data_IF_231846472728
#
_entry.id   IF_231846472728
#
_cell.length_a   1.000
_cell.length_b   1.000
_cell.length_c   1.000
_cell.angle_alpha   90.00
_cell.angle_beta   90.00
_cell.angle_gamma   90.00
#
_symmetry.space_group_name_H-M   'P 1'
#
loop_
_entity.id
_entity.type
_entity.pdbx_description
1 polymer ?
#
# COMPACT_ATOMS: atom_id res chain seq x y z
N UNK A 1 29.45 -23.76 6.22
CA UNK A 1 28.75 -23.91 7.48
C UNK A 1 28.99 -24.70 9.07
N UNK A 2 29.06 -23.74 9.90
CA UNK A 2 29.68 -25.03 11.18
C UNK A 2 28.36 -25.89 11.38
N UNK A 3 29.14 -27.10 11.97
CA UNK A 3 27.75 -28.31 12.21
C UNK A 3 26.65 -28.08 12.90
N UNK A 4 26.50 -26.56 13.89
CA UNK A 4 25.74 -26.59 15.07
C UNK A 4 24.42 -25.61 14.03
N UNK A 5 24.81 -25.35 12.68
CA UNK A 5 23.80 -24.63 12.10
C UNK A 5 22.46 -25.24 11.75
N UNK A 6 23.84 -26.82 10.95
CA UNK A 6 22.61 -27.90 10.63
C UNK A 6 21.99 -28.69 11.04
N UNK A 7 22.62 -28.56 12.50
CA UNK A 7 21.70 -30.02 14.06
C UNK A 7 20.39 -28.53 13.80
N UNK A 8 20.66 -26.95 14.30
CA UNK A 8 19.63 -26.22 14.38
C UNK A 8 18.38 -26.11 13.56
N UNK A 9 18.77 -26.18 12.05
CA UNK A 9 18.00 -26.86 10.69
C UNK A 9 17.34 -27.73 11.15
N UNK A 10 18.10 -28.86 10.83
CA UNK A 10 17.40 -30.45 11.55
C UNK A 10 16.31 -30.47 12.53
N UNK A 11 16.52 -29.75 13.51
CA UNK A 11 15.53 -30.21 14.33
C UNK A 11 14.25 -28.94 14.32
N UNK A 12 14.76 -27.95 14.01
CA UNK A 12 13.70 -27.57 13.01
C UNK A 12 12.46 -27.78 12.10
N UNK A 13 13.36 -28.33 11.26
CA UNK A 13 12.31 -29.00 10.11
C UNK A 13 11.84 -30.43 10.75
N UNK A 14 12.30 -30.75 11.73
CA UNK A 14 11.48 -31.89 12.66
C UNK A 14 10.24 -31.50 13.06
N UNK A 15 10.12 -29.98 13.92
CA UNK A 15 9.29 -29.17 14.65
C UNK A 15 8.11 -29.39 13.34
N UNK A 16 8.43 -28.98 11.94
CA UNK A 16 8.14 -28.54 11.07
C UNK A 16 6.87 -29.87 10.82
N UNK A 17 7.58 -31.10 10.26
CA UNK A 17 6.69 -32.54 10.35
C UNK A 17 5.92 -32.19 10.82
N UNK A 18 6.31 -32.32 12.55
CA UNK A 18 5.56 -32.57 13.57
C UNK A 18 4.06 -31.60 13.34
N UNK A 19 4.30 -30.46 13.44
CA UNK A 19 3.35 -29.60 13.23
C UNK A 19 2.16 -29.65 11.71
N UNK A 20 2.60 -30.48 10.76
CA UNK A 20 1.93 -31.29 9.78
C UNK A 20 0.92 -32.25 10.00
N UNK A 21 1.30 -32.64 10.89
CA UNK A 21 0.61 -33.91 11.31
C UNK A 21 -0.53 -32.90 12.50
N UNK A 22 -0.70 -32.25 12.53
CA UNK A 22 -1.58 -31.71 14.18
C UNK A 22 -2.90 -31.90 13.38
N UNK A 23 -4.38 -32.22 14.01
CA UNK A 23 -5.37 -32.44 13.34
C UNK A 23 -6.10 -31.26 12.81
N UNK A 24 -6.22 -29.95 13.34
CA UNK A 24 -6.50 -28.56 12.94
C UNK A 24 -5.08 -27.52 12.60
N UNK A 25 -6.07 -27.09 12.00
CA UNK A 25 -4.88 -25.81 11.30
C UNK A 25 -4.52 -24.60 12.49
N UNK A 26 -5.52 -24.24 13.74
CA UNK A 26 -5.11 -23.92 15.15
C UNK A 26 -4.14 -24.83 15.35
N UNK A 27 -4.03 -25.68 16.01
CA UNK A 27 -2.74 -26.45 16.35
C UNK A 27 -1.63 -26.42 15.52
N UNK A 28 -1.43 -26.36 14.39
CA UNK A 28 -0.58 -26.41 13.04
C UNK A 28 0.35 -25.41 13.31
N UNK A 29 -0.67 -23.74 13.24
CA UNK A 29 -0.23 -22.67 13.49
C UNK A 29 0.44 -22.56 15.27
N UNK A 30 0.08 -23.19 15.79
CA UNK A 30 0.92 -22.86 17.18
C UNK A 30 2.16 -23.76 17.69
N UNK A 31 2.15 -24.76 16.48
CA UNK A 31 2.99 -25.79 16.92
C UNK A 31 4.43 -24.69 15.31
N UNK A 32 4.11 -23.83 14.71
CA UNK A 32 4.82 -23.02 13.74
C UNK A 32 5.03 -21.82 13.92
N UNK A 33 3.80 -21.35 15.18
CA UNK A 33 4.49 -20.04 15.23
C UNK A 33 4.64 -19.67 17.16
N UNK A 34 5.94 -19.81 17.36
CA UNK A 34 6.52 -20.02 18.25
C UNK A 34 6.93 -18.45 19.17
N UNK A 35 6.59 -18.58 20.35
CA UNK A 35 8.48 -17.66 21.01
C UNK A 35 9.67 -17.89 20.93
N UNK A 36 10.07 -16.74 20.21
CA UNK A 36 11.83 -17.02 20.29
C UNK A 36 12.76 -17.76 21.64
N UNK A 37 12.07 -17.31 22.81
CA UNK A 37 12.97 -17.21 23.74
C UNK A 37 12.24 -18.97 24.15
N UNK A 38 11.26 -19.31 24.24
CA UNK A 38 11.00 -20.49 24.18
C UNK A 38 11.65 -21.34 23.07
N UNK A 39 11.74 -21.10 21.86
CA UNK A 39 12.54 -21.88 20.99
C UNK A 39 14.04 -22.09 21.20
N UNK A 40 14.31 -21.06 21.64
CA UNK A 40 15.90 -20.59 21.49
C UNK A 40 16.26 -21.72 23.16
N UNK A 41 15.77 -21.70 24.41
CA UNK A 41 15.58 -22.69 25.17
C UNK A 41 15.42 -24.24 25.18
N UNK A 42 14.37 -24.44 23.69
CA UNK A 42 13.97 -25.53 23.49
C UNK A 42 15.58 -26.65 23.17
N UNK A 43 15.63 -25.73 22.01
CA UNK A 43 17.14 -25.93 20.95
C UNK A 43 18.15 -26.41 21.76
N UNK A 44 18.22 -25.47 22.84
CA UNK A 44 19.74 -25.80 24.07
C UNK A 44 19.50 -26.99 25.13
N UNK A 45 18.21 -27.11 25.09
CA UNK A 45 18.05 -28.56 25.94
C UNK A 45 18.31 -29.58 25.26
N UNK A 46 18.10 -29.51 23.90
CA UNK A 46 18.27 -30.71 23.12
C UNK A 46 19.64 -30.97 22.18
N UNK A 47 20.80 -29.67 21.62
CA UNK A 47 21.64 -29.49 21.26
C UNK A 47 22.59 -29.11 21.94
N UNK A 48 23.49 -29.95 22.32
CA UNK A 48 24.93 -30.03 23.54
C UNK A 48 25.96 -28.54 22.99
N UNK A 49 25.99 -28.95 21.71
CA UNK A 49 26.81 -27.95 21.08
C UNK A 49 26.62 -26.55 21.30
N UNK A 50 25.30 -25.95 21.67
CA UNK A 50 24.77 -25.15 22.04
C UNK A 50 24.49 -23.75 22.81
N UNK A 51 26.25 -23.62 22.98
CA UNK A 51 26.57 -22.94 24.64
C UNK A 51 25.58 -21.48 24.55
N UNK A 52 25.73 -20.82 23.82
CA UNK A 52 24.53 -19.22 24.70
C UNK A 52 23.13 -19.31 23.64
N UNK A 53 23.06 -18.79 24.58
CA UNK A 53 21.49 -17.94 23.68
C UNK A 53 21.45 -16.78 22.76
N UNK A 54 23.05 -16.44 22.49
CA UNK A 54 23.27 -15.17 21.61
C UNK A 54 23.63 -15.88 20.28
N UNK A 55 24.47 -17.09 20.42
CA UNK A 55 24.84 -18.29 19.27
C UNK A 55 23.23 -18.66 18.50
N UNK A 56 22.59 -19.18 19.23
CA UNK A 56 21.08 -19.34 19.05
C UNK A 56 20.35 -18.22 18.00
N UNK A 57 20.60 -17.09 18.47
CA UNK A 57 19.53 -16.68 18.27
C UNK A 57 20.70 -15.55 16.59
N UNK A 58 21.78 -15.87 16.67
CA UNK A 58 23.06 -15.68 15.58
C UNK A 58 22.45 -16.81 14.15
N UNK A 59 21.79 -18.07 14.82
CA UNK A 59 22.13 -18.83 13.79
C UNK A 59 20.60 -19.05 13.14
N UNK A 60 19.31 -18.16 13.98
CA UNK A 60 18.05 -18.19 13.30
C UNK A 60 18.06 -16.79 12.60
N UNK A 61 19.04 -15.93 13.00
CA UNK A 61 19.09 -14.79 11.84
C UNK A 61 19.92 -14.97 10.23
N UNK A 62 20.62 -16.09 10.58
CA UNK A 62 20.91 -16.50 9.65
C UNK A 62 20.19 -17.53 8.37
N UNK A 63 19.24 -18.09 9.63
CA UNK A 63 18.18 -19.31 8.81
C UNK A 63 16.68 -17.91 8.40
N UNK A 64 16.72 -16.73 8.82
CA UNK A 64 15.90 -15.94 8.25
C UNK A 64 16.12 -15.52 7.15
N UNK A 65 17.60 -14.67 7.13
CA UNK A 65 18.29 -14.46 6.18
C UNK A 65 18.17 -15.19 4.88
N UNK A 66 18.57 -16.54 4.98
CA UNK A 66 17.95 -17.97 4.09
C UNK A 66 16.94 -18.12 3.62
N UNK A 67 16.12 -17.62 4.44
CA UNK A 67 14.17 -18.16 4.03
C UNK A 67 13.80 -18.86 4.97
N UNK A 68 14.84 -19.48 5.97
CA UNK A 68 14.43 -20.73 6.37
C UNK A 68 13.21 -20.78 7.31
N UNK A 69 13.27 -19.50 8.35
CA UNK A 69 12.65 -19.00 9.14
C UNK A 69 11.99 -17.81 8.78
N UNK A 70 11.19 -17.34 9.42
CA UNK A 70 10.85 -15.95 9.14
C UNK A 70 10.66 -15.18 10.65
N UNK A 71 11.76 -14.47 11.15
CA UNK A 71 11.52 -13.99 12.23
C UNK A 71 11.79 -11.93 12.25
N UNK A 72 10.81 -11.19 13.02
CA UNK A 72 10.77 -9.85 12.51
C UNK A 72 11.51 -8.89 13.57
N UNK A 73 12.39 -9.30 13.74
CA UNK A 73 13.23 -8.77 15.45
C UNK A 73 12.47 -7.28 15.76
N UNK A 74 12.60 -6.13 14.57
CA UNK A 74 12.64 -5.29 14.57
C UNK A 74 11.06 -4.51 16.27
N UNK A 75 11.71 -3.52 17.33
CA UNK A 75 10.56 -3.36 18.04
C UNK A 75 9.62 -2.97 17.92
N UNK A 76 9.13 -1.89 16.62
CA UNK A 76 8.57 -1.81 16.59
C UNK A 76 6.78 -2.41 16.02
N UNK A 77 7.95 -3.63 15.59
CA UNK A 77 6.36 -4.40 15.45
C UNK A 77 5.97 -5.42 16.52
N UNK A 78 4.76 -5.77 16.75
CA UNK A 78 4.17 -6.64 17.91
C UNK A 78 4.46 -7.85 17.50
N UNK A 79 5.33 -8.31 16.65
CA UNK A 79 5.62 -9.60 16.09
C UNK A 79 7.26 -10.02 16.69
N UNK A 80 7.81 -8.99 16.97
CA UNK A 80 9.73 -9.22 17.77
C UNK A 80 9.52 -9.99 18.26
N UNK A 81 8.99 -11.01 19.19
CA UNK A 81 9.01 -12.29 20.05
C UNK A 81 8.72 -13.53 19.45
N UNK A 82 8.22 -13.47 18.57
CA UNK A 82 7.63 -14.86 17.45
C UNK A 82 8.58 -14.88 16.67
N UNK A 83 8.62 -16.30 16.03
CA UNK A 83 9.41 -16.86 14.89
C UNK A 83 8.62 -17.54 14.43
N UNK A 84 8.20 -17.25 13.02
CA UNK A 84 7.71 -18.76 12.29
C UNK A 84 8.51 -19.66 11.97
N UNK A 85 8.18 -20.93 12.27
CA UNK A 85 9.23 -21.65 11.68
C UNK A 85 9.10 -22.33 10.03
N UNK A 86 7.81 -22.26 10.01
CA UNK A 86 7.44 -22.37 8.48
C UNK A 86 7.03 -21.19 7.70
N UNK A 87 7.92 -20.80 6.60
CA UNK A 87 7.91 -19.73 6.01
C UNK A 87 6.46 -20.29 4.88
N UNK A 88 6.16 -20.87 4.71
CA UNK A 88 4.85 -21.35 3.94
C UNK A 88 3.42 -20.90 4.72
N UNK A 89 3.56 -20.87 6.06
CA UNK A 89 2.30 -19.87 6.69
C UNK A 89 2.46 -18.54 6.11
N UNK A 90 3.35 -18.16 6.10
CA UNK A 90 3.13 -16.69 5.80
C UNK A 90 2.58 -16.56 4.18
N UNK A 91 3.31 -17.39 3.27
CA UNK A 91 2.49 -17.22 1.18
C UNK A 91 1.26 -17.65 1.85
N UNK A 92 0.59 -18.46 2.81
CA UNK A 92 -0.77 -18.68 2.38
C UNK A 92 -1.45 -17.67 3.25
N UNK A 93 -0.83 -16.82 3.89
CA UNK A 93 -1.22 -15.75 5.01
C UNK A 93 -1.62 -14.50 3.75
N UNK A 94 -0.50 -14.69 2.94
CA UNK A 94 -0.79 -13.40 1.53
C UNK A 94 -1.41 -14.12 0.49
N UNK A 95 -1.32 -15.09 0.19
CA UNK A 95 -2.24 -16.06 -0.95
C UNK A 95 -3.67 -15.59 -0.56
N UNK A 96 -4.48 -15.43 0.97
CA UNK A 96 -5.62 -15.35 1.55
C UNK A 96 -5.91 -14.14 1.06
N UNK A 97 -5.14 -13.35 1.32
CA UNK A 97 -5.21 -11.74 1.05
C UNK A 97 -5.27 -11.01 -0.46
N UNK A 98 -4.23 -11.39 -0.79
CA UNK A 98 -3.81 -10.78 -2.43
C UNK A 98 -4.56 -11.89 -3.66
N UNK A 99 -4.69 -12.63 -3.59
CA UNK A 99 -5.27 -13.88 -4.17
C UNK A 99 -6.43 -14.60 -3.27
N UNK A 100 -7.43 -13.98 -2.84
CA UNK A 100 -8.60 -14.09 -2.16
C UNK A 100 -9.28 -15.12 -3.05
N UNK A 101 -10.21 -16.13 -3.07
CA UNK A 101 -10.70 -16.97 -3.85
C UNK A 101 -11.97 -15.87 -3.95
N UNK A 102 -12.24 -15.12 -5.27
CA UNK A 102 -13.58 -14.43 -4.86
C UNK A 102 -14.90 -14.28 -6.45
N UNK A 103 -13.46 -15.57 -7.83
CA UNK A 103 -14.32 -15.50 -9.00
C UNK A 103 -15.66 -16.51 -8.17
N UNK A 104 -16.99 -16.00 -9.86
CA UNK A 104 -17.81 -16.65 -9.50
C UNK A 104 -18.97 -16.89 -8.08
N UNK A 105 -18.32 -15.96 -6.94
CA UNK A 105 -19.42 -15.57 -5.65
C UNK A 105 -20.16 -14.33 -5.85
N UNK A 106 -21.52 -14.89 -5.17
CA UNK A 106 -21.95 -13.36 -5.63
C UNK A 106 -21.95 -13.03 -3.94
N UNK A 107 -22.78 -11.63 -3.72
CA UNK A 107 -22.59 -11.01 -2.36
C UNK A 107 -21.72 -9.36 -2.42
N UNK A 108 -22.30 -8.78 -1.54
CA UNK A 108 -22.01 -7.60 -1.64
C UNK A 108 -20.42 -7.34 -1.16
N UNK A 109 -20.31 -8.42 -0.19
CA UNK A 109 -18.60 -8.42 0.26
C UNK A 109 -17.88 -8.23 -1.33
N UNK A 110 -18.17 -9.32 -1.95
CA UNK A 110 -16.85 -9.89 -3.12
C UNK A 110 -17.49 -8.87 -4.07
N UNK A 111 -18.19 -7.92 -4.59
CA UNK A 111 -19.04 -6.74 -5.17
C UNK A 111 -17.87 -5.61 -4.26
N UNK A 112 -17.57 -5.19 -3.64
CA UNK A 112 -16.76 -4.13 -2.77
C UNK A 112 -14.92 -5.07 -3.31
N UNK A 113 -14.73 -5.93 -2.87
CA UNK A 113 -13.69 -6.67 -2.88
C UNK A 113 -13.03 -6.16 -4.62
N UNK A 114 -14.28 -6.83 -5.57
CA UNK A 114 -13.80 -6.63 -6.64
C UNK A 114 -14.06 -4.89 -7.87
N UNK A 115 -14.45 -4.35 -6.94
CA UNK A 115 -14.50 -2.49 -7.19
C UNK A 115 -13.61 -1.74 -6.73
N UNK A 116 -13.54 -2.07 -5.62
CA UNK A 116 -12.86 -1.14 -4.37
C UNK A 116 -10.97 -1.70 -4.34
N UNK A 117 -11.24 -3.19 -4.15
CA UNK A 117 -10.12 -3.68 -3.73
C UNK A 117 -9.77 -3.75 -2.02
N UNK A 118 -11.20 -3.64 -1.39
CA UNK A 118 -11.38 -3.63 0.05
C UNK A 118 -12.17 -5.02 0.36
N UNK A 119 -10.85 -5.96 1.38
CA UNK A 119 -11.12 -7.14 1.45
C UNK A 119 -11.82 -6.81 2.89
N UNK A 120 -13.29 -7.41 3.00
CA UNK A 120 -13.71 -6.87 3.86
C UNK A 120 -13.41 -7.79 5.63
N UNK A 121 -13.08 -7.47 6.97
CA UNK A 121 -12.68 -8.12 8.08
C UNK A 121 -13.68 -9.32 7.98
N UNK A 122 -15.06 -9.27 7.90
CA UNK A 122 -15.59 -10.65 8.10
C UNK A 122 -15.56 -11.26 6.65
N UNK A 123 -15.06 -11.10 5.59
CA UNK A 123 -15.20 -11.89 4.78
C UNK A 123 -13.40 -12.58 4.91
N UNK A 124 -12.99 -11.73 5.54
CA UNK A 124 -11.37 -12.50 5.70
C UNK A 124 -11.57 -13.82 6.92
N UNK A 125 -12.57 -13.41 7.69
CA UNK A 125 -12.52 -14.56 8.49
C UNK A 125 -13.24 -15.78 8.30
N UNK A 126 -13.67 -15.70 6.81
CA UNK A 126 -14.13 -17.26 6.49
C UNK A 126 -13.26 -18.23 6.03
N UNK A 127 -12.05 -17.34 5.80
CA UNK A 127 -10.55 -18.47 5.69
C UNK A 127 -10.54 -19.21 7.18
N UNK A 128 -10.19 -20.32 6.77
CA UNK A 128 -10.11 -21.32 8.03
C UNK A 128 -8.67 -20.89 8.50
N UNK A 129 -7.79 -20.34 7.78
CA UNK A 129 -6.31 -19.56 8.80
C UNK A 129 -6.08 -19.01 9.13
N UNK A 130 -6.92 -17.75 8.58
CA UNK A 130 -7.35 -16.52 9.36
C UNK A 130 -8.65 -16.40 10.92
N UNK A 131 -9.52 -17.64 10.56
CA UNK A 131 -10.18 -18.46 11.61
C UNK A 131 -8.90 -18.83 12.59
N UNK A 132 -8.40 -19.52 12.64
CA UNK A 132 -7.47 -20.38 13.46
C UNK A 132 -6.63 -19.27 14.05
N UNK A 133 -5.89 -17.55 13.36
CA UNK A 133 -5.04 -17.33 13.72
C UNK A 133 -6.19 -16.40 15.03
N UNK A 134 -7.14 -16.00 14.79
CA UNK A 134 -7.94 -15.64 15.68
C UNK A 134 -8.20 -16.27 17.51
N UNK A 135 -8.34 -17.69 17.03
CA UNK A 135 -8.70 -18.74 18.16
C UNK A 135 -6.72 -19.14 18.46
N UNK A 136 -5.47 -18.71 18.36
CA UNK A 136 -4.67 -18.50 18.86
C UNK A 136 -3.92 -17.69 19.42
N UNK A 137 -5.10 -16.55 20.26
CA UNK A 137 -4.56 -15.75 21.26
C UNK A 137 -4.94 -14.35 20.93
N UNK A 138 -5.02 -13.60 21.87
CA UNK A 138 -4.95 -12.02 21.51
C UNK A 138 -4.37 -11.22 20.59
N UNK A 139 -4.93 -10.67 19.39
CA UNK A 139 -3.96 -10.06 18.57
C UNK A 139 -3.16 -10.57 17.43
N UNK A 140 -3.30 -12.09 17.41
CA UNK A 140 -2.28 -12.68 16.14
C UNK A 140 -3.29 -11.88 14.35
N UNK A 141 -4.45 -11.98 14.43
CA UNK A 141 -4.54 -11.45 13.09
C UNK A 141 -4.45 -10.05 12.98
N UNK A 142 -4.00 -8.58 13.95
CA UNK A 142 -3.60 -7.39 14.11
C UNK A 142 -2.10 -7.43 13.82
N UNK A 143 -1.41 -8.73 14.11
CA UNK A 143 -0.34 -8.94 14.25
C UNK A 143 0.21 -9.62 12.77
N UNK A 144 -0.60 -9.62 11.93
CA UNK A 144 -0.22 -10.46 10.95
C UNK A 144 -1.03 -9.28 9.91
N UNK A 145 -1.87 -8.52 9.96
CA UNK A 145 -2.23 -7.14 9.26
C UNK A 145 -1.05 -6.20 8.94
N UNK A 146 -0.91 -6.22 10.26
CA UNK A 146 0.51 -4.62 10.83
C UNK A 146 1.77 -5.85 9.90
N UNK A 147 2.02 -6.64 9.72
CA UNK A 147 3.58 -7.73 8.75
C UNK A 147 2.44 -7.23 7.35
N UNK A 148 1.87 -7.32 6.79
CA UNK A 148 1.24 -7.08 5.25
C UNK A 148 1.16 -5.85 5.07
N UNK A 149 1.09 -4.89 6.26
CA UNK A 149 0.99 -3.57 5.74
C UNK A 149 2.41 -3.01 5.78
N UNK A 150 3.75 -3.92 6.68
CA UNK A 150 4.82 -3.49 6.38
C UNK A 150 5.02 -3.70 5.19
N UNK A 151 4.94 -5.25 4.75
CA UNK A 151 5.16 -5.97 3.31
C UNK A 151 4.61 -4.28 1.92
N UNK A 152 4.07 -3.74 2.79
CA UNK A 152 3.50 -3.17 1.23
C UNK A 152 2.37 -3.25 0.71
N UNK A 153 1.86 -4.65 1.04
CA UNK A 153 0.45 -5.60 0.55
C UNK A 153 -0.48 -4.99 0.82
N UNK A 154 -0.74 -4.66 2.17
CA UNK A 154 -1.94 -3.65 2.19
C UNK A 154 -2.41 -2.33 3.56
N UNK A 155 -3.51 -1.93 3.50
CA UNK A 155 -3.46 -0.86 3.95
C UNK A 155 -5.12 -0.90 4.85
N UNK A 156 -4.49 -0.11 6.00
CA UNK A 156 -5.89 -0.39 6.72
C UNK A 156 -7.20 0.05 5.82
N UNK A 157 -8.28 0.40 5.74
CA UNK A 157 -9.67 1.22 5.25
C UNK A 157 -10.17 2.55 5.90
N UNK A 158 -9.85 2.14 7.53
CA UNK A 158 -9.68 3.12 8.61
C UNK A 158 -8.57 3.64 9.46
N UNK A 159 -8.67 5.02 9.93
CA UNK A 159 -7.32 5.12 10.47
C UNK A 159 -6.15 4.96 10.82
N UNK A 160 -6.22 3.91 11.48
CA UNK A 160 -5.30 2.82 12.23
C UNK A 160 -5.60 1.39 11.57
N UNK A 161 -4.86 0.61 11.73
CA UNK A 161 -4.65 -0.86 11.47
C UNK A 161 -5.37 -1.21 12.95
N UNK A 162 -6.73 -1.72 13.09
CA UNK A 162 -7.26 -2.47 14.14
C UNK A 162 -7.31 -4.03 13.73
N UNK A 163 -7.73 -4.70 14.86
CA UNK A 163 -8.15 -6.43 15.10
C UNK A 163 -9.15 -6.41 13.55
N UNK A 164 -10.22 -5.27 13.90
CA UNK A 164 -11.54 -6.10 13.15
C UNK A 164 -11.21 -4.67 11.75
N UNK A 165 -10.30 -4.74 11.14
CA UNK A 165 -10.12 -3.52 10.06
C UNK A 165 -10.13 -4.01 8.83
N UNK A 166 -10.96 -3.47 7.76
CA UNK A 166 -11.38 -3.62 6.73
C UNK A 166 -9.66 -3.59 5.88
N UNK A 167 -9.38 -4.32 5.11
CA UNK A 167 -7.95 -3.87 4.05
C UNK A 167 -8.16 -3.52 3.23
N UNK A 168 -7.63 -2.73 2.55
CA UNK A 168 -7.22 -2.31 1.05
C UNK A 168 -6.66 -3.22 0.49
N UNK A 169 -6.60 -3.77 -0.40
CA UNK A 169 -5.69 -4.53 -1.15
C UNK A 169 -5.42 -4.25 -2.69
N UNK A 170 -4.66 -3.67 -3.00
CA UNK A 170 -4.23 -2.74 -4.01
C UNK A 170 -3.80 -3.73 -5.05
N UNK A 171 -3.77 -4.94 -5.03
CA UNK A 171 -3.66 -6.04 -6.06
C UNK A 171 -4.88 -5.94 -7.33
N UNK A 172 -5.82 -5.85 -6.18
CA UNK A 172 -7.09 -6.34 -7.45
C UNK A 172 -7.48 -5.00 -8.05
N UNK A 173 -6.39 -3.69 -7.63
CA UNK A 173 -7.63 -2.20 -8.35
C UNK A 173 -7.35 -2.47 -9.87
N UNK A 174 -5.85 -3.24 -10.58
CA UNK A 174 -6.42 -3.59 -12.03
C UNK A 174 -6.45 -1.99 -13.18
N UNK A 175 -6.01 -0.96 -12.40
CA UNK A 175 -6.49 0.41 -13.01
C UNK A 175 -6.42 0.14 -14.24
N UNK A 176 -5.70 -0.28 -14.89
CA UNK A 176 -5.45 -0.08 -16.58
C UNK A 176 -6.26 -0.70 -17.44
N UNK A 177 -6.34 -2.10 -16.71
CA UNK A 177 -7.39 -2.83 -17.42
C UNK A 177 -8.98 -2.03 -17.11
N UNK A 178 -9.41 -1.36 -16.13
CA UNK A 178 -11.12 -0.48 -15.88
C UNK A 178 -10.24 0.27 -16.42
N UNK A 179 -9.71 1.17 -16.61
CA UNK A 179 -9.59 2.56 -17.48
C UNK A 179 -9.65 2.51 -18.63
N UNK A 180 -9.12 0.91 -19.87
CA UNK A 180 -9.71 0.53 -21.33
C UNK A 180 -11.16 0.90 -21.41
N UNK A 181 -11.76 0.04 -20.02
CA UNK A 181 -13.45 0.22 -20.29
C UNK A 181 -14.01 1.44 -20.01
N UNK A 182 -13.68 2.10 -19.85
CA UNK A 182 -14.26 3.51 -19.87
C UNK A 182 -12.95 5.15 -20.28
N UNK A 183 -13.30 5.41 -21.62
CA UNK A 183 -12.96 6.11 -22.13
C UNK A 183 -12.96 7.74 -21.58
N UNK A 184 -11.86 8.30 -20.77
CA UNK A 184 -12.12 9.63 -19.84
C UNK A 184 -11.97 10.96 -20.36
N UNK A 185 -11.84 10.93 -22.06
CA UNK A 185 -12.62 12.01 -22.60
C UNK A 185 -14.32 12.28 -22.27
N UNK A 186 -15.06 11.29 -21.62
CA UNK A 186 -16.64 11.94 -21.00
C UNK A 186 -16.59 11.99 -19.80
N UNK A 187 -15.36 11.53 -18.76
CA UNK A 187 -15.69 11.41 -17.39
C UNK A 187 -15.23 13.02 -16.85
N UNK A 188 -16.89 13.43 -16.34
CA UNK A 188 -17.20 14.48 -15.89
C UNK A 188 -16.55 14.75 -14.13
N UNK A 189 -15.59 15.59 -13.97
CA UNK A 189 -15.24 15.67 -12.40
C UNK A 189 -16.14 15.06 -11.64
N UNK A 190 -15.71 14.35 -10.79
CA UNK A 190 -16.80 13.45 -9.45
C UNK A 190 -16.60 14.51 -8.50
N UNK A 191 -15.82 15.32 -8.28
CA UNK A 191 -16.11 16.73 -7.42
C UNK A 191 -17.18 17.35 -7.55
N UNK A 192 -17.51 17.08 -8.98
CA UNK A 192 -18.80 18.21 -8.90
C UNK A 192 -20.46 17.69 -8.61
N UNK A 193 -20.19 16.12 -8.47
CA UNK A 193 -21.14 15.12 -7.78
C UNK A 193 -21.47 15.40 -6.44
N UNK A 194 -20.57 15.64 -5.56
CA UNK A 194 -20.85 15.05 -4.12
C UNK A 194 -20.58 15.98 -3.21
N UNK A 195 -19.38 16.85 -3.76
CA UNK A 195 -18.63 17.42 -2.38
C UNK A 195 -19.12 19.11 -2.03
N UNK A 196 -20.24 19.80 -2.29
CA UNK A 196 -20.01 20.91 -1.77
C UNK A 196 -20.40 22.02 -3.30
N UNK A 197 -20.98 23.04 -3.10
CA UNK A 197 -20.90 24.02 -4.12
C UNK A 197 -19.26 24.70 -4.42
N UNK A 198 -18.71 23.80 -4.75
CA UNK A 198 -17.00 24.25 -4.84
C UNK A 198 -16.69 25.81 -5.73
N UNK A 199 -16.27 26.77 -4.77
CA UNK A 199 -15.78 28.02 -5.46
C UNK A 199 -14.58 28.01 -6.40
N UNK A 200 -14.13 27.33 -5.97
CA UNK A 200 -12.58 27.04 -6.46
C UNK A 200 -12.00 25.76 -6.34
N UNK A 201 -11.41 25.35 -7.12
CA UNK A 201 -10.68 24.22 -7.56
C UNK A 201 -9.34 24.19 -8.44
N UNK A 202 -8.48 22.93 -8.32
CA UNK A 202 -7.59 22.74 -9.16
C UNK A 202 -7.26 21.84 -9.60
N UNK A 203 -6.22 21.39 -10.90
CA UNK A 203 -5.64 20.26 -11.51
C UNK A 203 -4.08 20.13 -11.17
N UNK A 204 -3.49 19.08 -11.13
CA UNK A 204 -2.38 19.14 -11.42
C UNK A 204 -2.29 17.42 -12.29
N UNK A 205 -1.46 17.61 -13.03
CA UNK A 205 -1.28 16.08 -14.34
C UNK A 205 0.43 15.69 -14.07
N UNK A 206 0.17 14.31 -14.25
CA UNK A 206 1.95 13.66 -14.28
C UNK A 206 1.47 12.59 -15.02
N UNK A 207 2.12 13.01 -16.28
CA UNK A 207 2.06 12.24 -17.56
C UNK A 207 3.95 10.94 -17.46
N UNK A 208 3.22 9.68 -17.41
CA UNK A 208 4.31 8.95 -16.66
C UNK A 208 4.54 7.92 -17.52
N UNK A 209 5.36 7.50 -18.04
CA UNK A 209 5.73 6.21 -18.70
C UNK A 209 5.33 4.88 -18.34
N UNK A 210 4.29 4.48 -19.67
CA UNK A 210 3.05 2.89 -19.48
C UNK A 210 4.17 2.40 -18.77
N UNK A 211 4.72 1.63 -18.89
CA UNK A 211 5.58 0.63 -18.08
C UNK A 211 5.92 0.33 -16.33
N UNK A 212 5.39 1.81 -16.20
CA UNK A 212 5.39 2.07 -14.71
C UNK A 212 4.68 2.68 -14.29
N UNK A 213 3.93 3.15 -14.47
CA UNK A 213 2.36 4.14 -14.44
C UNK A 213 1.69 3.47 -12.86
N UNK A 214 1.04 2.23 -13.70
CA UNK A 214 0.06 1.63 -12.71
C UNK A 214 0.82 1.40 -11.29
N UNK A 215 1.75 0.98 -11.25
CA UNK A 215 2.63 0.62 -9.72
C UNK A 215 2.83 2.09 -9.17
N UNK A 216 2.85 3.11 -9.90
CA UNK A 216 3.38 4.78 -9.54
C UNK A 216 1.93 4.88 -8.69
N UNK A 217 0.55 4.93 -9.73
CA UNK A 217 -0.31 5.25 -9.26
C UNK A 217 -0.96 4.36 -7.67
N UNK A 218 -0.75 3.21 -8.04
CA UNK A 218 -0.95 2.59 -6.45
C UNK A 218 -0.24 3.01 -5.24
N UNK A 219 0.94 3.04 -5.86
CA UNK A 219 1.53 3.75 -4.45
C UNK A 219 1.34 5.05 -3.93
N UNK A 220 1.11 5.87 -5.18
CA UNK A 220 0.54 7.31 -4.83
C UNK A 220 -0.70 7.17 -4.03
N UNK A 221 -1.58 6.46 -4.42
CA UNK A 221 -3.17 6.53 -3.79
C UNK A 221 -2.45 6.14 -2.35
N UNK A 222 -1.59 4.78 -2.38
CA UNK A 222 -1.96 4.61 -0.91
C UNK A 222 -0.90 5.79 -0.12
N UNK A 223 0.29 6.13 -0.55
CA UNK A 223 0.97 6.89 0.00
C UNK A 223 0.17 8.12 0.57
N UNK A 224 -0.73 8.85 -0.30
CA UNK A 224 -1.88 9.67 -0.07
C UNK A 224 -3.22 9.49 0.88
N UNK A 225 -3.14 8.08 1.92
CA UNK A 225 -3.84 8.11 2.62
C UNK A 225 -3.73 8.61 3.97
N UNK A 226 -4.69 9.53 4.35
CA UNK A 226 -4.58 9.92 5.55
C UNK A 226 -5.60 9.57 6.43
N UNK A 227 -5.45 9.88 7.75
CA UNK A 227 -6.21 9.26 9.03
C UNK A 227 -7.13 10.23 8.86
N UNK A 228 -7.63 11.31 8.97
CA UNK A 228 -8.91 12.46 9.05
C UNK A 228 -9.54 12.33 8.03
N UNK A 229 -9.74 11.73 6.93
CA UNK A 229 -10.09 11.86 5.82
C UNK A 229 -11.20 10.08 5.74
N UNK A 230 -11.86 10.70 4.71
CA UNK A 230 -12.84 9.82 4.05
C UNK A 230 -12.73 9.11 2.95
N UNK A 231 -12.18 8.15 2.43
CA UNK A 231 -11.70 7.16 1.48
C UNK A 231 -12.82 6.79 0.74
N UNK A 232 -12.55 6.62 -0.54
CA UNK A 232 -13.27 5.72 -1.45
C UNK A 232 -12.62 5.42 -2.87
N UNK A 233 -12.41 4.21 -2.64
CA UNK A 233 -11.67 3.60 -3.93
C UNK A 233 -12.53 3.15 -5.02
N UNK A 234 -12.62 3.69 -6.66
CA UNK A 234 -13.61 3.57 -7.08
C UNK A 234 -12.56 2.38 -8.32
N UNK A 235 -13.00 1.86 -9.31
CA UNK A 235 -12.99 1.52 -10.45
C UNK A 235 -11.65 2.22 -10.98
N UNK A 236 -11.42 3.32 -11.38
CA UNK A 236 -10.77 4.10 -12.23
C UNK A 236 -10.21 5.36 -11.94
N UNK A 237 -10.28 5.64 -10.37
CA UNK A 237 -10.50 7.16 -9.29
C UNK A 237 -10.32 6.67 -8.21
N UNK A 238 -9.45 7.34 -7.17
CA UNK A 238 -9.42 7.22 -6.00
C UNK A 238 -9.97 8.46 -5.46
N UNK A 239 -10.92 8.98 -4.27
CA UNK A 239 -12.02 10.14 -3.85
C UNK A 239 -11.52 9.67 -2.29
N UNK A 240 -10.78 11.34 -2.11
CA UNK A 240 -10.87 11.40 -0.80
C UNK A 240 -11.18 13.37 -0.36
N UNK A 241 -12.02 13.02 1.16
CA UNK A 241 -12.79 14.11 1.62
C UNK A 241 -13.69 14.12 2.82
N UNK A 242 -12.79 15.70 3.23
CA UNK A 242 -13.46 15.80 4.51
C UNK A 242 -14.63 16.83 4.64
N UNK A 243 -16.12 16.03 5.13
CA UNK A 243 -17.26 16.41 4.63
C UNK A 243 -17.49 18.23 4.82
N UNK A 244 -17.56 19.21 4.01
CA UNK A 244 -17.72 20.68 3.97
C UNK A 244 -16.37 21.47 4.49
N UNK A 245 -15.22 20.57 4.29
CA UNK A 245 -14.18 21.12 4.25
C UNK A 245 -13.65 21.01 2.66
N UNK A 246 -13.02 19.69 2.25
CA UNK A 246 -12.22 19.48 0.97
C UNK A 246 -12.68 18.13 0.71
N UNK A 247 -12.75 17.97 -1.10
CA UNK A 247 -12.76 16.89 -1.65
C UNK A 247 -11.43 17.00 -2.72
N UNK A 248 -11.11 15.73 -3.19
CA UNK A 248 -10.22 15.40 -3.87
C UNK A 248 -10.44 14.18 -4.68
N UNK A 249 -9.79 14.39 -6.14
CA UNK A 249 -9.41 13.33 -6.41
C UNK A 249 -8.46 13.17 -7.36
N UNK A 250 -8.03 11.56 -7.66
CA UNK A 250 -6.84 11.27 -8.15
C UNK A 250 -7.51 9.96 -9.45
N UNK A 251 -7.12 10.53 -10.69
CA UNK A 251 -7.75 9.70 -12.03
C UNK A 251 -6.28 8.95 -12.14
N UNK A 252 -6.16 7.54 -12.92
CA UNK A 252 -5.57 6.86 -13.83
C UNK A 252 -6.25 6.94 -14.89
N UNK A 253 -5.47 7.24 -16.07
CA UNK A 253 -6.03 7.74 -17.85
C UNK A 253 -4.87 7.32 -18.44
N UNK A 254 -5.25 5.86 -19.16
CA UNK A 254 -4.67 5.47 -20.14
C UNK A 254 -4.78 6.16 -21.41
N UNK A 255 -3.51 6.31 -22.30
CA UNK A 255 -3.40 6.56 -23.99
C UNK A 255 -3.07 5.95 -24.22
N UNK A 256 -3.88 4.59 -25.11
CA UNK A 256 -3.28 3.63 -26.22
C UNK A 256 -2.21 4.04 -27.33
N UNK A 257 -2.18 4.99 -27.38
CA UNK A 257 -1.47 5.82 -28.49
C UNK A 257 -0.04 6.36 -28.30
N UNK A 258 -0.23 6.74 -26.82
CA UNK A 258 0.97 7.67 -25.53
C UNK A 258 2.07 6.47 -25.70
N UNK A 259 3.37 7.21 -25.55
CA UNK A 259 4.13 6.04 -24.69
C UNK A 259 3.85 6.68 -23.17
N UNK A 260 2.89 7.30 -22.50
CA UNK A 260 2.59 8.22 -21.27
C UNK A 260 1.29 7.63 -20.83
N UNK A 261 1.23 7.03 -20.18
CA UNK A 261 -0.10 7.11 -19.03
C UNK A 261 -0.56 8.37 -18.30
N UNK A 262 -1.39 9.30 -18.36
CA UNK A 262 -2.00 10.42 -17.68
C UNK A 262 -2.44 10.38 -16.04
N UNK A 263 -2.03 10.56 -14.72
CA UNK A 263 -2.72 10.46 -13.80
C UNK A 263 -2.37 12.28 -13.36
N UNK A 264 -4.16 12.47 -12.91
CA UNK A 264 -4.49 13.38 -12.75
C UNK A 264 -5.11 14.05 -11.00
N UNK A 265 -4.56 14.66 -10.43
CA UNK A 265 -5.12 15.61 -8.83
C UNK A 265 -6.09 16.27 -9.18
N UNK A 266 -7.51 16.11 -8.61
CA UNK A 266 -8.20 17.61 -8.67
C UNK A 266 -8.70 17.89 -7.93
N UNK A 267 -8.49 18.78 -7.02
CA UNK A 267 -8.95 19.34 -5.65
C UNK A 267 -10.45 20.35 -5.68
N UNK A 268 -10.74 20.72 -4.69
CA UNK A 268 -12.14 21.32 -4.78
C UNK A 268 -12.27 21.65 -3.16
N UNK A 269 -12.46 22.82 -2.70
CA UNK A 269 -12.57 23.12 -1.21
C UNK A 269 -13.55 24.98 -1.39
N UNK A 270 -13.41 24.88 -0.26
CA UNK A 270 -14.43 26.65 -0.05
C UNK A 270 -13.21 27.89 -0.86
N UNK A 271 -12.29 27.75 -0.23
CA UNK A 271 -10.96 28.69 -0.82
C UNK A 271 -9.86 28.10 -1.38
N UNK A 272 -9.29 29.37 -2.53
CA UNK A 272 -7.96 28.75 -3.37
C UNK A 272 -7.15 28.73 -1.85
N UNK A 273 -6.82 29.17 -1.06
CA UNK A 273 -5.72 28.69 -0.04
C UNK A 273 -5.68 27.52 0.12
N UNK A 274 -6.78 27.19 0.61
CA UNK A 274 -7.21 25.41 0.94
C UNK A 274 -6.85 24.60 -0.30
N UNK A 275 -7.50 24.68 -1.39
CA UNK A 275 -7.37 24.22 -2.39
C UNK A 275 -6.13 24.18 -2.79
N UNK A 276 -4.87 24.55 -2.92
CA UNK A 276 -3.72 24.53 -3.20
C UNK A 276 -2.91 23.67 -1.63
N UNK A 277 -3.50 24.01 -0.08
CA UNK A 277 -2.76 23.40 0.27
C UNK A 277 -3.20 22.19 0.72
N UNK A 278 -3.81 21.46 0.14
CA UNK A 278 -4.33 20.19 -0.13
C UNK A 278 -3.85 19.77 -1.25
N UNK A 279 -3.25 19.92 -2.32
CA UNK A 279 -2.47 20.01 -3.79
C UNK A 279 -1.52 19.63 -3.64
N UNK A 280 -0.71 20.50 -2.60
CA UNK A 280 0.68 20.12 -1.99
C UNK A 280 0.75 19.35 -1.06
N UNK A 281 -0.24 18.83 -0.71
CA UNK A 281 0.03 17.17 0.05
C UNK A 281 0.11 16.26 -0.92
N UNK A 282 -0.44 15.89 -1.68
CA UNK A 282 -1.06 15.35 -2.78
C UNK A 282 0.38 14.88 -3.87
N UNK A 283 1.03 16.33 -4.35
CA UNK A 283 2.04 16.54 -4.98
C UNK A 283 3.43 16.17 -4.41
N UNK A 284 3.59 16.28 -3.08
CA UNK A 284 4.49 15.68 -2.43
C UNK A 284 4.42 14.37 -2.35
N UNK A 285 3.23 13.81 -1.31
CA UNK A 285 3.38 12.27 -1.98
C UNK A 285 3.69 11.97 -2.88
N UNK A 286 3.07 12.33 -3.80
CA UNK A 286 3.45 11.80 -5.62
C UNK A 286 5.65 12.04 -5.84
N UNK A 287 5.91 13.08 -5.86
CA UNK A 287 6.87 13.22 -5.62
C UNK A 287 7.94 12.35 -4.76
N UNK A 288 7.84 12.30 -3.59
CA UNK A 288 8.91 10.89 -2.60
C UNK A 288 8.32 10.07 -3.44
N UNK A 289 7.11 9.21 -4.25
CA UNK A 289 6.92 8.31 -4.74
C UNK A 289 8.04 8.13 -6.12
N UNK A 290 7.96 9.26 -6.67
CA UNK A 290 8.69 9.20 -7.98
C UNK A 290 10.08 8.90 -7.75
N UNK A 291 10.63 9.60 -6.38
CA UNK A 291 11.58 9.84 -5.86
C UNK A 291 12.23 8.44 -5.66
N UNK A 292 11.54 7.79 -4.52
CA UNK A 292 11.87 6.12 -4.12
C UNK A 292 11.57 5.30 -5.56
N UNK A 293 11.53 5.59 -6.26
CA UNK A 293 11.47 4.62 -7.39
C UNK A 293 12.65 4.28 -8.03
N UNK A 294 13.47 2.99 -7.88
CA UNK A 294 14.29 2.30 -8.94
C UNK A 294 14.27 2.70 -10.16
N UNK A 295 15.19 3.68 -10.76
CA UNK A 295 15.40 3.52 -12.10
C UNK A 295 14.36 4.83 -12.94
N UNK A 296 14.27 5.78 -11.83
CA UNK A 296 13.71 7.03 -12.15
C UNK A 296 15.16 8.62 -11.82
N UNK A 297 15.70 7.81 -10.82
CA UNK A 297 16.86 9.26 -10.21
C UNK A 297 17.95 9.53 -10.98
N UNK A 298 18.51 8.71 -12.28
CA UNK A 298 19.32 9.08 -12.98
C UNK A 298 19.88 8.71 -14.58
N UNK A 299 19.29 9.91 -15.08
CA UNK A 299 19.38 10.76 -16.21
C UNK A 299 19.19 11.40 -17.10
N UNK A 300 19.47 12.67 -16.75
CA UNK A 300 19.04 13.98 -17.60
C UNK A 300 17.49 13.87 -18.35
N UNK A 301 16.47 14.62 -16.98
CA UNK A 301 15.03 14.91 -17.41
C UNK A 301 14.73 14.43 -18.61
N UNK A 302 13.68 13.34 -18.71
CA UNK A 302 12.38 13.40 -19.73
C UNK A 302 11.70 12.16 -19.93
N UNK A 303 11.65 11.41 -18.79
CA UNK A 303 10.29 10.44 -18.39
C UNK A 303 8.82 10.72 -17.72
N UNK A 304 8.83 11.73 -16.67
CA UNK A 304 7.89 12.15 -16.11
C UNK A 304 7.63 13.56 -16.32
N UNK A 305 6.28 14.28 -16.47
CA UNK A 305 6.20 15.47 -17.41
C UNK A 305 5.17 15.61 -16.39
N UNK A 306 4.79 17.11 -15.66
CA UNK A 306 4.16 17.80 -14.48
C UNK A 306 3.66 18.70 -15.14
N UNK A 307 2.64 19.17 -15.08
CA UNK A 307 1.75 20.02 -15.59
C UNK A 307 0.75 20.75 -14.87
N UNK A 308 0.06 22.13 -14.12
CA UNK A 308 -0.94 22.49 -13.99
C UNK A 308 -1.70 22.43 -15.17
N UNK A 309 -3.31 21.89 -14.95
CA UNK A 309 -4.00 21.85 -16.18
C UNK A 309 -4.95 23.30 -15.46
N UNK A 310 -5.46 23.95 -16.23
CA UNK A 310 -6.21 25.04 -16.26
C UNK A 310 -7.65 24.82 -17.01
N UNK A 311 -8.19 25.95 -16.74
CA UNK A 311 -10.30 25.59 -16.64
C UNK A 311 -10.71 25.09 -17.78
N UNK A 312 -9.26 24.99 -19.09
CA UNK A 312 -9.62 24.76 -20.72
C UNK A 312 -9.26 23.31 -20.85
N UNK A 313 -9.33 22.85 -20.13
CA UNK A 313 -8.10 21.35 -19.72
C UNK A 313 -6.61 21.65 -20.50
N UNK A 314 -5.78 23.09 -20.49
CA UNK A 314 -4.65 23.15 -21.07
C UNK A 314 -3.77 22.80 -19.91
N UNK A 315 -2.54 21.76 -20.46
CA UNK A 315 -1.23 22.24 -19.91
C UNK A 315 -0.31 23.10 -19.84
N UNK A 316 -0.06 23.10 -18.74
CA UNK A 316 1.11 24.27 -18.41
C UNK A 316 2.33 23.22 -17.90
N UNK A 317 3.32 23.30 -18.48
CA UNK A 317 4.68 22.80 -17.33
C UNK A 317 5.26 23.34 -16.79
N UNK A 318 5.31 22.72 -15.55
CA UNK A 318 5.63 23.21 -14.21
C UNK A 318 7.27 23.39 -14.53
N UNK A 319 8.37 22.69 -14.84
CA UNK A 319 9.78 22.83 -15.29
C UNK A 319 9.80 24.33 -16.20
N UNK A 320 9.14 24.42 -17.10
CA UNK A 320 8.74 25.83 -18.19
C UNK A 320 8.43 27.15 -17.44
N UNK A 321 7.31 26.68 -16.71
CA UNK A 321 7.32 27.75 -15.40
C UNK A 321 8.11 28.36 -14.85
N UNK A 322 8.99 27.84 -14.02
CA UNK A 322 9.56 27.94 -13.07
C UNK A 322 10.60 28.72 -13.38
N UNK A 323 11.10 28.02 -14.72
CA UNK A 323 12.62 28.37 -15.65
C UNK A 323 12.11 30.31 -16.40
N UNK A 324 10.70 30.15 -16.54
CA UNK A 324 10.48 31.61 -17.31
C UNK A 324 9.55 32.66 -16.21
N UNK A 325 9.99 33.19 -15.64
CA UNK A 325 9.70 34.26 -14.63
C UNK A 325 8.01 35.26 -15.00
N UNK A 326 8.78 35.73 -15.91
CA UNK A 326 8.01 36.68 -16.45
C UNK A 326 6.60 36.48 -16.76
N UNK A 327 6.79 34.65 -17.43
CA UNK A 327 5.12 33.68 -17.99
C UNK A 327 4.35 33.47 -16.63
N UNK A 328 5.40 33.46 -15.84
CA UNK A 328 5.01 32.89 -14.13
C UNK A 328 4.33 34.22 -13.75
N UNK A 329 4.46 35.20 -13.57
CA UNK A 329 3.83 35.86 -12.64
C UNK A 329 2.83 36.61 -13.85
N UNK A 330 2.94 36.76 -14.68
CA UNK A 330 1.47 36.46 -15.59
C UNK A 330 0.27 35.90 -15.52
N UNK A 331 0.96 34.59 -15.56
CA UNK A 331 -0.01 33.57 -15.18
C UNK A 331 -0.67 33.48 -13.77
N UNK A 332 0.14 34.40 -12.69
CA UNK A 332 0.04 34.15 -11.27
C UNK A 332 -1.51 35.93 -10.57
N UNK A 333 -0.91 36.70 -11.48
CA UNK A 333 -1.67 37.97 -11.59
C UNK A 333 -3.27 37.89 -12.14
N UNK A 334 -2.94 36.66 -13.49
CA UNK A 334 -4.72 36.69 -13.85
C UNK A 334 -5.34 35.50 -13.84
N UNK A 335 -4.99 34.21 -13.13
CA UNK A 335 -5.73 33.19 -12.68
C UNK A 335 -5.70 32.49 -11.81
N UNK A 336 -7.06 31.89 -11.55
CA UNK A 336 -7.32 31.49 -10.17
C UNK A 336 -6.49 30.25 -9.92
N UNK A 337 -7.00 29.32 -10.93
CA UNK A 337 -6.26 28.24 -11.11
C UNK A 337 -4.62 27.83 -10.54
N UNK A 338 -4.02 29.14 -10.47
CA UNK A 338 -2.64 28.95 -10.43
C UNK A 338 -2.15 28.63 -9.65
N UNK A 339 -0.98 27.98 -8.65
CA UNK A 339 -0.56 28.10 -7.00
C UNK A 339 -0.18 29.40 -7.05
N UNK A 340 -0.36 29.53 -5.81
CA UNK A 340 0.37 30.88 -4.52
C UNK A 340 1.58 31.14 -4.88
N UNK A 341 2.76 29.98 -4.90
CA UNK A 341 4.37 30.25 -5.19
C UNK A 341 4.26 28.55 -5.81
N UNK A 342 5.70 28.60 -6.09
CA UNK A 342 6.20 26.82 -6.30
C UNK A 342 8.01 26.87 -5.19
N UNK A 343 7.46 27.74 -4.50
CA UNK A 343 8.64 27.14 -3.34
C UNK A 343 8.64 26.09 -2.72
N UNK A 344 7.56 25.19 -2.64
CA UNK A 344 7.37 24.10 -1.95
C UNK A 344 7.09 23.00 -2.76
N UNK A 345 7.48 22.90 -3.90
CA UNK A 345 8.12 22.39 -5.14
C UNK A 345 9.27 22.13 -5.76
N UNK A 346 10.44 22.80 -4.95
CA UNK A 346 12.03 23.14 -5.50
C UNK A 346 12.79 21.98 -4.87
#
# INVERSE_FOLDING_TARGET
>A
MPTTYTQVLEEIVKLRREAKTSPTHKERLEAVIVSVNTLVFTLRQKLRDLKSAEDCQEILRTLHELGEVMWYEEEDVEFGDLIILDPTVMLDIVRDVVNYEYEGKDGEHYNILRQSGTLQHTLLMTSPLWSALQENGINMVLKFKQLLMRFKLVYPASYRMSFDSDLIVPAYWKPRLKALRMPLSKQKSVLRRHFVDGREAAKWKYSIPVGISEAIFVNFVVRSYRSDVVRLVNENYFECFVPGEFGAAIYFITDDASKFDDITIEVAAGTRGLVWAEMQYFVIAMEQVLHDYPGLDSTKGSSVKRCIVDANEKDYEVNYLIDNTGREQDLRGNTAWFPPDFKWFI
#
